data_IF_882439150539
#
_entry.id   IF_882439150539
#
_cell.length_a   1.000
_cell.length_b   1.000
_cell.length_c   1.000
_cell.angle_alpha   90.00
_cell.angle_beta   90.00
_cell.angle_gamma   90.00
#
_symmetry.space_group_name_H-M   'P 1'
#
loop_
_entity.id
_entity.type
_entity.pdbx_description
1 polymer ?
#
# COMPACT_ATOMS: atom_id res chain seq x y z
N UNK A 1 -7.90 -36.89 -23.35
CA UNK A 1 -8.62 -36.32 -22.23
C UNK A 1 -7.42 -36.00 -21.32
N UNK A 2 -6.56 -37.12 -21.19
CA UNK A 2 -5.61 -36.54 -20.31
C UNK A 2 -4.76 -35.68 -19.83
N UNK A 3 -4.58 -35.15 -21.91
CA UNK A 3 -3.40 -33.95 -21.96
C UNK A 3 -4.03 -32.55 -21.55
N UNK A 4 -5.14 -32.83 -21.95
CA UNK A 4 -6.34 -31.44 -21.88
C UNK A 4 -6.24 -31.53 -20.29
N UNK A 5 -6.16 -32.37 -19.15
CA UNK A 5 -6.35 -32.87 -17.88
C UNK A 5 -5.36 -32.02 -17.00
N UNK A 6 -3.80 -32.36 -17.72
CA UNK A 6 -2.84 -32.37 -17.05
C UNK A 6 -2.70 -30.36 -17.72
N UNK A 7 -3.08 -30.06 -18.80
CA UNK A 7 -2.69 -28.58 -19.27
C UNK A 7 -3.36 -27.89 -18.36
N UNK A 8 -4.86 -27.91 -17.71
CA UNK A 8 -5.62 -27.25 -17.20
C UNK A 8 -5.70 -27.40 -15.58
N UNK A 9 -4.61 -28.14 -14.68
CA UNK A 9 -3.79 -28.20 -13.73
C UNK A 9 -2.67 -27.02 -13.69
N UNK A 10 -1.73 -27.43 -14.82
CA UNK A 10 -1.08 -26.26 -14.95
C UNK A 10 -1.07 -25.20 -15.07
N UNK A 11 -2.28 -24.95 -15.99
CA UNK A 11 -2.74 -23.46 -15.98
C UNK A 11 -3.29 -22.92 -14.72
N UNK A 12 -3.93 -23.70 -13.63
CA UNK A 12 -4.40 -23.92 -12.71
C UNK A 12 -3.68 -23.33 -10.96
N UNK A 13 -2.25 -23.74 -11.19
CA UNK A 13 -1.42 -23.71 -10.68
C UNK A 13 -0.74 -22.49 -11.10
N UNK A 14 -0.21 -22.06 -12.18
CA UNK A 14 0.35 -21.02 -12.59
C UNK A 14 -0.62 -19.61 -12.25
N UNK A 15 -1.72 -19.98 -12.18
CA UNK A 15 -2.69 -18.31 -11.86
C UNK A 15 -2.54 -18.31 -10.24
N UNK A 16 -2.67 -19.37 -9.01
CA UNK A 16 -2.60 -19.66 -7.88
C UNK A 16 -0.90 -18.94 -7.68
N UNK A 17 -0.07 -19.28 -8.24
CA UNK A 17 1.22 -19.09 -7.86
C UNK A 17 1.31 -17.47 -8.59
N UNK A 18 0.52 -16.92 -9.71
CA UNK A 18 0.31 -15.35 -9.89
C UNK A 18 -0.04 -14.93 -9.08
N UNK A 19 -1.40 -14.88 -8.51
CA UNK A 19 -2.45 -14.38 -7.33
C UNK A 19 -1.62 -14.59 -6.21
N UNK A 20 -0.32 -15.59 -5.20
CA UNK A 20 0.50 -15.49 -4.21
C UNK A 20 1.84 -14.70 -4.56
N UNK A 21 1.74 -14.43 -5.16
CA UNK A 21 3.01 -13.65 -5.93
C UNK A 21 2.30 -12.45 -5.79
N UNK A 22 1.23 -11.84 -6.52
CA UNK A 22 0.48 -10.39 -6.21
C UNK A 22 0.67 -10.02 -4.62
N UNK A 23 0.00 -10.83 -3.98
CA UNK A 23 -0.51 -10.69 -2.63
C UNK A 23 0.88 -10.86 -1.54
N UNK A 24 1.57 -10.91 -2.36
CA UNK A 24 3.48 -11.31 -1.16
C UNK A 24 4.25 -10.81 -1.76
N UNK A 25 3.93 -9.48 -3.16
CA UNK A 25 4.97 -8.16 -3.83
C UNK A 25 4.61 -7.19 -3.30
N UNK A 26 5.48 -6.32 -2.67
CA UNK A 26 5.42 -4.81 -2.44
C UNK A 26 5.04 -4.16 -3.22
N UNK A 27 4.77 -4.45 -4.24
CA UNK A 27 3.93 -3.38 -5.67
C UNK A 27 2.82 -3.13 -4.79
N UNK A 28 1.96 -4.19 -4.37
CA UNK A 28 0.37 -3.97 -3.72
C UNK A 28 0.51 -4.03 -2.57
N UNK A 29 1.33 -3.80 -1.76
CA UNK A 29 1.62 -3.33 -0.05
C UNK A 29 2.12 -1.41 0.07
N UNK A 30 3.28 -1.48 -1.17
CA UNK A 30 3.16 -0.03 -1.05
C UNK A 30 2.08 0.97 -1.47
N UNK A 31 1.71 0.47 -2.40
CA UNK A 31 0.10 1.32 -2.97
C UNK A 31 -0.40 1.22 -1.67
N UNK A 32 -0.85 0.37 -0.51
CA UNK A 32 -1.93 0.22 0.67
C UNK A 32 -0.89 1.48 1.70
N UNK A 33 0.55 0.86 1.99
CA UNK A 33 1.10 2.13 2.89
C UNK A 33 0.82 3.28 2.37
N UNK A 34 0.77 4.07 0.90
CA UNK A 34 0.53 5.17 0.70
C UNK A 34 -0.61 5.75 0.86
N UNK A 35 -1.79 5.07 0.48
CA UNK A 35 -3.40 4.83 1.00
C UNK A 35 -3.22 5.11 2.70
N UNK A 36 -2.50 4.61 3.10
CA UNK A 36 -2.52 4.59 4.80
C UNK A 36 -2.20 5.06 5.60
N UNK A 37 -1.13 6.06 5.07
CA UNK A 37 -0.57 7.26 5.37
C UNK A 37 -1.10 8.60 5.10
N UNK A 38 -1.68 8.29 3.79
CA UNK A 38 -2.52 9.72 3.63
C UNK A 38 -4.09 9.56 4.31
N UNK A 39 -5.02 8.45 4.55
CA UNK A 39 -5.72 8.50 5.73
C UNK A 39 -5.30 8.52 7.34
N UNK A 40 -3.71 8.48 7.20
CA UNK A 40 -3.58 8.58 9.09
C UNK A 40 -3.17 10.58 8.85
N UNK A 41 -2.85 10.89 8.00
CA UNK A 41 -2.35 12.45 7.32
C UNK A 41 -3.85 13.65 7.76
N UNK A 42 -4.91 12.52 7.12
CA UNK A 42 -6.37 13.09 7.21
C UNK A 42 -6.98 12.90 8.73
N UNK A 43 -6.21 11.99 9.15
CA UNK A 43 -7.19 12.11 10.58
C UNK A 43 -6.95 13.14 11.40
N UNK A 44 -5.21 12.92 11.25
CA UNK A 44 -4.19 14.36 12.04
C UNK A 44 -4.81 15.28 12.09
N UNK A 45 -5.73 15.99 10.61
CA UNK A 45 -6.41 17.50 10.16
C UNK A 45 -5.89 17.57 9.24
N UNK A 46 -4.52 17.33 8.57
CA UNK A 46 -4.12 17.55 7.23
C UNK A 46 -5.23 17.81 6.11
N UNK A 47 -5.39 18.63 5.62
CA UNK A 47 -6.27 19.10 4.35
C UNK A 47 -5.80 19.38 2.93
N UNK A 48 -6.52 19.42 1.69
CA UNK A 48 -6.19 20.07 0.96
C UNK A 48 -4.30 19.45 0.20
N UNK A 49 -3.66 19.85 -0.30
CA UNK A 49 -2.36 20.09 -0.56
C UNK A 49 -1.11 19.17 0.59
N UNK A 50 -1.57 19.28 2.01
CA UNK A 50 -1.16 18.71 2.94
C UNK A 50 -1.39 17.33 3.23
N UNK A 51 -2.09 16.67 2.74
CA UNK A 51 -2.15 15.49 2.54
C UNK A 51 -1.57 14.61 2.02
N UNK A 52 -0.49 15.22 0.80
CA UNK A 52 0.01 14.33 -0.32
C UNK A 52 1.33 14.32 0.59
N UNK A 53 1.60 15.98 0.85
CA UNK A 53 3.35 16.28 1.06
C UNK A 53 3.39 15.39 2.89
N UNK A 54 2.63 15.60 3.61
CA UNK A 54 2.53 14.88 5.07
C UNK A 54 2.68 13.06 4.58
N UNK A 55 1.83 12.49 4.02
CA UNK A 55 1.64 11.19 3.55
C UNK A 55 3.22 10.94 2.88
N UNK A 56 3.59 11.68 2.10
CA UNK A 56 5.05 11.23 1.50
C UNK A 56 5.99 11.67 2.44
N UNK A 57 6.46 12.61 3.21
CA UNK A 57 7.35 12.77 4.55
C UNK A 57 7.39 11.33 4.85
N UNK A 58 5.94 11.28 5.91
CA UNK A 58 5.69 9.96 6.42
C UNK A 58 6.42 8.39 5.98
N UNK A 59 6.19 8.26 4.58
CA UNK A 59 6.54 7.38 4.13
C UNK A 59 7.96 7.11 3.71
N UNK A 60 8.65 8.13 3.21
CA UNK A 60 10.04 8.06 3.19
C UNK A 60 10.88 7.99 5.00
N UNK A 61 10.29 8.77 5.73
CA UNK A 61 10.79 8.59 7.39
C UNK A 61 10.36 7.09 7.85
N UNK A 62 9.61 6.56 7.22
CA UNK A 62 9.18 4.92 7.65
C UNK A 62 8.67 5.17 8.90
N UNK A 63 7.80 6.26 9.06
CA UNK A 63 7.45 6.85 10.25
C UNK A 63 5.91 7.02 9.77
N UNK A 64 4.67 6.00 10.08
CA UNK A 64 3.20 6.05 9.77
C UNK A 64 2.72 6.02 11.02
N UNK A 65 2.67 6.79 12.11
CA UNK A 65 2.04 7.12 13.02
C UNK A 65 1.33 8.36 13.24
N UNK A 66 -0.02 8.35 13.99
CA UNK A 66 -0.87 9.17 13.88
C UNK A 66 0.16 11.15 14.88
N UNK A 67 1.13 10.18 15.59
CA UNK A 67 1.90 11.42 16.58
C UNK A 67 2.74 12.18 15.55
N UNK A 68 3.23 11.36 14.79
CA UNK A 68 4.39 11.86 13.20
C UNK A 68 3.26 12.88 12.46
N UNK A 69 2.25 12.37 12.20
CA UNK A 69 1.43 13.07 11.19
C UNK A 69 0.87 14.60 12.05
N UNK A 70 0.91 14.42 13.24
CA UNK A 70 0.71 15.25 14.04
C UNK A 70 1.06 16.13 14.35
N UNK A 71 2.31 16.04 14.69
CA UNK A 71 3.99 17.10 14.95
C UNK A 71 3.85 17.35 13.15
N UNK A 72 3.60 17.01 11.90
CA UNK A 72 4.07 17.19 10.32
C UNK A 72 2.81 18.00 10.71
N UNK A 73 1.81 17.86 10.38
CA UNK A 73 0.66 18.90 10.37
C UNK A 73 0.74 20.06 11.66
N UNK A 74 1.91 20.40 12.12
CA UNK A 74 2.19 21.19 13.43
C UNK A 74 3.37 22.17 12.68
N UNK A 75 4.22 21.23 11.35
CA UNK A 75 5.37 22.13 10.84
C UNK A 75 4.67 23.16 9.62
N UNK A 76 3.13 22.57 9.36
CA UNK A 76 3.25 22.80 7.86
C UNK A 76 1.73 24.10 7.92
N UNK A 77 1.31 24.16 9.55
CA UNK A 77 0.23 24.73 9.71
C UNK A 77 0.65 26.34 9.36
#
# INVERSE_FOLDING_TARGET
>A
ANELAQICVCAGLASNLAAMRALATEGIQQGHMGLHARQIAMAAGAHGHMIDEIARRMVEERNIKPARAEELVAELA
#
